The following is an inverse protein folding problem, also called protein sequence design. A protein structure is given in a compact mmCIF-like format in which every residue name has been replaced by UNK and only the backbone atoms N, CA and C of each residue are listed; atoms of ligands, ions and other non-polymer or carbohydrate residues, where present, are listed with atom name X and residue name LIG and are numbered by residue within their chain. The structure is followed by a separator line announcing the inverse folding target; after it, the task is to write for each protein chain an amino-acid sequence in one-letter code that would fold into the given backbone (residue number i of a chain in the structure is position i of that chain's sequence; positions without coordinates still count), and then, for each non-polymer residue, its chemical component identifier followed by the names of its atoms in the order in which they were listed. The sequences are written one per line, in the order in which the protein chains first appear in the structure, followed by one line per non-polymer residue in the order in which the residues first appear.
data_IF_178101268243
#
_entry.id   IF_178101268243
#
_cell.length_a   1.000
_cell.length_b   1.000
_cell.length_c   1.000
_cell.angle_alpha   90.00
_cell.angle_beta   90.00
_cell.angle_gamma   90.00
#
_symmetry.space_group_name_H-M   'P 1'
#
loop_
_entity.id
_entity.type
_entity.pdbx_description
1 polymer ?
#
# COMPACT_ATOMS: atom_id res chain seq x y z
N UNK A 1 3.32 6.45 4.09
CA UNK A 1 2.42 7.77 4.88
C UNK A 1 2.80 7.25 6.42
N UNK A 2 2.46 7.86 7.68
CA UNK A 2 2.43 7.85 9.06
C UNK A 2 1.34 7.68 9.39
N UNK A 3 1.12 6.37 9.59
CA UNK A 3 -0.23 5.44 9.70
C UNK A 3 -0.54 5.97 10.79
N UNK A 4 -0.43 6.90 12.08
CA UNK A 4 -0.78 7.49 13.40
C UNK A 4 -1.97 9.13 12.86
N UNK A 5 -0.88 9.47 12.27
CA UNK A 5 -1.93 10.64 11.31
C UNK A 5 -2.31 11.20 10.13
N UNK A 6 -1.65 10.35 9.19
CA UNK A 6 -2.10 10.01 8.01
C UNK A 6 -0.99 11.36 7.68
N UNK A 7 -0.02 11.52 7.99
CA UNK A 7 0.76 12.33 7.21
C UNK A 7 1.63 11.93 5.72
N UNK A 8 2.16 12.08 4.36
CA UNK A 8 2.49 11.77 3.93
C UNK A 8 4.08 12.19 4.28
N UNK A 9 5.03 10.73 4.08
CA UNK A 9 6.51 11.05 3.96
C UNK A 9 7.32 12.05 3.61
N UNK A 10 7.68 12.70 3.90
CA UNK A 10 8.76 14.18 3.12
C UNK A 10 9.35 13.54 2.15
N UNK A 11 10.01 12.32 2.42
CA UNK A 11 11.05 11.88 1.08
C UNK A 11 10.26 10.50 0.41
N UNK A 12 9.02 10.72 0.66
CA UNK A 12 8.45 9.87 -0.76
C UNK A 12 8.64 10.35 -2.16
N UNK A 13 8.96 9.51 -3.03
CA UNK A 13 8.76 10.33 -4.32
C UNK A 13 7.29 10.42 -4.85
N UNK A 14 7.09 11.42 -5.90
CA UNK A 14 6.08 12.19 -6.26
C UNK A 14 5.89 12.06 -7.76
N UNK A 15 5.16 11.68 -8.37
CA UNK A 15 4.81 11.39 -9.65
C UNK A 15 3.99 12.53 -10.18
N UNK A 16 4.03 12.94 -11.75
CA UNK A 16 3.61 11.47 -12.38
C UNK A 16 5.37 11.03 -12.70
N UNK A 17 4.97 10.02 -13.79
CA UNK A 17 6.13 9.79 -14.69
C UNK A 17 6.17 9.95 -15.64
N UNK A 18 7.60 10.65 -16.53
CA UNK A 18 7.48 10.99 -18.08
C UNK A 18 6.46 10.98 -18.74
N UNK A 19 6.04 9.65 -18.70
CA UNK A 19 4.65 9.35 -19.17
C UNK A 19 3.41 9.98 -19.17
N UNK A 20 3.27 11.08 -17.98
CA UNK A 20 2.30 11.68 -17.48
C UNK A 20 1.42 10.22 -17.36
N UNK A 21 1.76 8.91 -16.65
CA UNK A 21 1.32 8.09 -15.79
C UNK A 21 0.98 8.31 -14.75
N UNK A 22 0.14 8.26 -13.76
CA UNK A 22 -0.36 7.91 -12.48
C UNK A 22 0.37 7.32 -11.90
N UNK A 23 1.48 7.60 -10.83
CA UNK A 23 2.51 7.48 -9.95
C UNK A 23 2.52 8.34 -8.84
N UNK A 24 2.53 7.79 -7.34
CA UNK A 24 2.50 5.64 -6.95
C UNK A 24 1.34 5.76 -7.51
N UNK A 25 1.04 4.34 -7.38
CA UNK A 25 -0.86 4.01 -7.63
C UNK A 25 -1.38 3.73 -6.32
N UNK A 26 -0.80 4.04 -5.19
CA UNK A 26 -1.43 4.11 -3.79
C UNK A 26 -0.66 4.08 -2.65
N UNK A 27 -0.68 4.70 -1.69
CA UNK A 27 0.15 4.94 -0.44
C UNK A 27 -0.26 3.86 0.84
N UNK A 28 1.14 3.43 1.21
CA UNK A 28 1.10 2.52 2.61
C UNK A 28 1.88 3.02 3.49
N UNK A 29 1.68 2.43 4.57
CA UNK A 29 2.45 2.86 6.19
C UNK A 29 4.20 2.63 5.91
N UNK A 30 4.86 3.58 5.72
CA UNK A 30 6.23 3.49 5.77
C UNK A 30 7.14 4.51 6.67
N UNK A 31 6.16 5.12 7.58
CA UNK A 31 6.60 6.05 8.84
C UNK A 31 6.75 5.26 10.01
N UNK A 32 8.11 5.28 10.52
CA UNK A 32 8.07 5.10 11.98
C UNK A 32 7.55 3.75 12.48
N UNK A 33 8.13 2.87 11.16
CA UNK A 33 7.16 1.35 11.61
C UNK A 33 8.18 0.25 12.15
N UNK A 34 7.58 -0.46 12.77
CA UNK A 34 8.20 -1.57 13.95
C UNK A 34 8.85 -2.77 13.35
N UNK A 35 9.76 -3.31 12.65
CA UNK A 35 10.34 -3.86 12.04
C UNK A 35 11.42 -4.59 12.93
N UNK A 36 12.12 -6.00 12.48
CA UNK A 36 13.12 -7.05 12.92
C UNK A 36 13.80 -5.97 12.68
N UNK A 37 15.02 -6.37 13.37
CA UNK A 37 16.30 -5.86 13.92
C UNK A 37 17.48 -6.36 14.20
N UNK A 38 18.72 -6.32 13.40
CA UNK A 38 20.20 -7.23 13.41
C UNK A 38 20.73 -6.21 14.76
N UNK A 39 20.00 -5.30 15.00
CA UNK A 39 21.01 -4.80 16.17
C UNK A 39 21.15 -5.36 17.31
N UNK A 40 22.68 -5.71 18.00
CA UNK A 40 22.64 -6.19 19.06
C UNK A 40 21.83 -5.94 20.29
N UNK A 41 21.13 -6.79 21.37
CA UNK A 41 19.96 -5.91 21.98
C UNK A 41 18.98 -5.83 21.75
N UNK A 42 18.41 -5.98 20.51
CA UNK A 42 17.30 -5.71 20.46
C UNK A 42 16.35 -6.78 18.77
N UNK A 43 15.33 -6.89 19.62
CA UNK A 43 15.05 -8.13 18.31
C UNK A 43 13.84 -6.88 17.15
N UNK A 44 13.55 -5.95 17.81
CA UNK A 44 12.89 -5.11 16.68
C UNK A 44 13.85 -3.71 16.91
N UNK A 45 12.94 -2.77 15.90
CA UNK A 45 13.60 -1.30 15.60
C UNK A 45 12.62 -0.73 14.61
N UNK A 46 12.42 0.76 15.09
CA UNK A 46 11.81 1.38 14.38
C UNK A 46 12.70 2.07 12.86
N UNK A 47 11.88 2.08 11.68
CA UNK A 47 12.54 2.58 10.54
C UNK A 47 11.64 3.06 9.75
N UNK A 48 11.79 3.99 8.73
CA UNK A 48 10.90 4.68 8.06
C UNK A 48 11.22 4.84 6.67
N UNK A 49 10.68 4.61 5.52
CA UNK A 49 10.98 4.76 3.96
C UNK A 49 10.07 4.24 3.56
N UNK A 50 10.10 4.34 2.00
CA UNK A 50 9.14 4.16 0.78
C UNK A 50 9.29 2.10 1.24
N UNK A 51 10.64 1.95 1.11
CA UNK A 51 11.02 0.58 1.31
C UNK A 51 10.03 -0.38 1.99
N UNK A 52 9.49 0.58 3.60
CA UNK A 52 9.01 -0.43 4.14
C UNK A 52 7.50 -0.35 3.60
N UNK A 53 6.90 0.72 2.89
CA UNK A 53 5.84 0.76 2.49
C UNK A 53 5.34 -0.43 1.47
N UNK A 54 6.48 -0.25 0.78
CA UNK A 54 5.97 -1.51 -0.64
C UNK A 54 6.57 -2.72 0.39
N UNK A 55 7.10 -3.17 1.38
CA UNK A 55 7.58 -4.44 1.33
C UNK A 55 5.66 -4.55 2.66
N UNK A 56 4.74 -4.02 3.34
CA UNK A 56 3.95 -3.80 3.45
C UNK A 56 2.73 -3.70 2.48
N UNK A 57 2.97 -3.67 1.42
CA UNK A 57 2.39 -3.80 0.53
C UNK A 57 2.39 -5.22 -0.35
N UNK A 58 3.45 -5.85 0.04
CA UNK A 58 3.90 -7.33 -0.81
C UNK A 58 3.18 -7.90 0.29
N UNK A 59 2.97 -7.72 1.24
CA UNK A 59 2.44 -8.61 2.62
C UNK A 59 0.94 -8.98 1.97
N UNK A 60 0.23 -7.36 2.10
CA UNK A 60 -1.21 -7.43 1.35
C UNK A 60 -1.55 -8.27 0.49
N UNK A 61 -0.79 -7.93 -0.60
CA UNK A 61 -0.57 -8.90 -2.19
C UNK A 61 -0.50 -9.91 -1.88
N UNK A 62 0.21 -10.69 -1.11
CA UNK A 62 0.06 -12.00 -0.54
C UNK A 62 -1.05 -13.00 0.27
N UNK A 63 -1.90 -11.96 0.69
CA UNK A 63 -3.12 -12.02 1.17
C UNK A 63 -4.74 -12.25 0.32
N UNK A 64 -4.02 -11.04 -0.41
CA UNK A 64 -4.91 -11.21 -1.09
C UNK A 64 -5.29 -12.36 -2.67
N UNK A 65 -3.69 -12.95 -2.88
CA UNK A 65 -3.07 -13.82 -3.72
C UNK A 65 -3.76 -15.14 -3.45
N UNK A 66 -3.52 -15.46 -1.79
CA UNK A 66 -4.58 -16.38 -0.95
C UNK A 66 -5.71 -16.49 -1.07
N UNK A 67 -6.29 -15.79 -0.88
CA UNK A 67 -7.76 -15.40 -1.19
C UNK A 67 -8.27 -16.18 -2.41
N UNK A 68 -7.73 -15.37 -3.99
CA UNK A 68 -8.05 -15.38 -5.18
C UNK A 68 -7.48 -17.35 -5.84
N UNK A 69 -6.37 -17.51 -5.59
CA UNK A 69 -5.91 -18.37 -5.88
C UNK A 69 -5.85 -19.98 -4.97
N UNK A 70 -5.34 -20.01 -3.74
CA UNK A 70 -5.74 -20.76 -2.56
C UNK A 70 -6.83 -21.22 -2.90
N UNK A 71 -7.31 -20.30 -2.20
CA UNK A 71 -9.10 -20.14 -1.70
C UNK A 71 -10.21 -20.76 -2.68
N UNK A 72 -9.56 -20.15 -3.98
CA UNK A 72 -10.36 -20.51 -5.39
C UNK A 72 -11.23 -19.71 -5.73
N UNK A 73 -11.06 -18.18 -5.22
CA UNK A 73 -12.14 -17.50 -5.30
C UNK A 73 -12.31 -16.55 -6.64
N UNK A 74 -10.68 -15.98 -7.64
CA UNK A 74 -10.64 -16.03 -8.63
C UNK A 74 -9.67 -16.59 -9.15
N UNK A 75 -9.44 -17.90 -10.09
CA UNK A 75 -8.52 -18.41 -10.08
C UNK A 75 -7.33 -17.54 -11.65
N UNK A 76 -7.99 -16.79 -12.26
CA UNK A 76 -7.30 -16.41 -13.23
C UNK A 76 -6.89 -14.73 -12.45
N UNK A 77 -6.40 -14.98 -11.31
CA UNK A 77 -5.88 -13.50 -10.61
C UNK A 77 -4.77 -13.88 -10.97
N UNK A 78 -3.99 -12.35 -11.36
CA UNK A 78 -2.46 -11.86 -11.23
C UNK A 78 -1.85 -10.28 -10.74
N UNK A 79 -1.27 -10.21 -10.83
CA UNK A 79 -0.28 -8.91 -10.25
C UNK A 79 -1.07 -7.63 -10.76
N UNK A 80 -1.44 -7.17 -12.21
CA UNK A 80 -2.60 -6.44 -12.28
C UNK A 80 -3.90 -5.98 -11.72
N UNK A 81 -4.40 -7.69 -11.38
CA UNK A 81 -5.75 -7.86 -10.23
C UNK A 81 -5.53 -7.40 -8.76
N UNK A 82 -3.97 -7.37 -8.43
CA UNK A 82 -3.93 -6.94 -7.36
C UNK A 82 -3.68 -5.51 -7.06
N UNK A 83 -3.39 -4.58 -8.52
CA UNK A 83 -2.91 -3.61 -8.76
C UNK A 83 -4.54 -2.64 -8.72
N UNK A 84 -5.45 -2.78 -9.76
CA UNK A 84 -7.04 -3.02 -9.85
C UNK A 84 -7.53 -3.26 -8.25
N UNK A 85 -7.66 -3.99 -7.74
CA UNK A 85 -8.28 -3.78 -6.37
C UNK A 85 -8.00 -3.22 -5.22
N UNK A 86 -6.78 -3.10 -5.14
CA UNK A 86 -6.05 -2.23 -3.99
C UNK A 86 -6.74 -0.86 -4.28
N UNK A 87 -6.46 0.04 -5.83
CA UNK A 87 -6.96 0.97 -6.11
C UNK A 87 -8.47 1.54 -5.60
N UNK A 88 -9.03 0.29 -6.12
CA UNK A 88 -10.19 0.76 -6.14
C UNK A 88 -10.93 0.70 -4.16
N UNK A 89 -10.58 -0.10 -3.16
CA UNK A 89 -10.13 -0.34 -1.96
C UNK A 89 -9.32 0.50 -1.00
N UNK A 90 -8.69 1.58 -1.99
CA UNK A 90 -8.21 2.20 -0.78
C UNK A 90 -8.88 3.34 -0.43
N UNK A 91 -8.63 3.98 0.62
CA UNK A 91 -9.17 4.66 1.36
C UNK A 91 -8.83 6.29 1.06
N UNK A 92 -9.68 7.12 0.83
CA UNK A 92 -9.67 8.42 0.40
C UNK A 92 -10.44 9.36 1.35
N UNK A 93 -9.41 10.83 1.34
CA UNK A 93 -9.81 11.22 2.29
C UNK A 93 -10.94 12.86 1.31
N UNK A 94 -12.19 13.00 2.07
CA UNK A 94 -12.62 13.95 1.47
C UNK A 94 -11.69 15.09 0.87
N UNK A 95 -12.62 16.27 0.00
CA UNK A 95 -11.60 17.64 -0.28
C UNK A 95 -10.21 17.31 -1.17
N UNK A 96 -9.77 15.92 -1.05
CA UNK A 96 -8.86 15.74 -2.38
C UNK A 96 -9.12 14.96 -3.39
N UNK A 97 -8.61 15.45 -4.73
CA UNK A 97 -9.05 14.47 -6.13
C UNK A 97 -7.92 13.45 -6.04
N UNK A 98 -8.56 12.14 -6.11
CA UNK A 98 -8.22 11.38 -6.92
C UNK A 98 -8.20 10.85 -8.23
N UNK A 99 -7.18 9.89 -8.87
CA UNK A 99 -5.88 9.85 -8.40
C UNK A 99 -5.25 11.10 -8.46
N UNK A 100 -4.00 11.07 -7.46
CA UNK A 100 -3.15 12.00 -7.31
C UNK A 100 -1.20 12.17 -7.37
N UNK A 101 -0.90 12.86 -7.69
CA UNK A 101 0.63 12.36 -7.43
C UNK A 101 1.26 12.18 -6.04
N UNK A 102 0.78 12.19 -4.99
CA UNK A 102 0.82 11.92 -3.79
C UNK A 102 0.81 10.48 -2.90
N UNK A 103 -0.36 10.57 -3.24
CA UNK A 103 -1.44 9.26 -2.32
C UNK A 103 -1.94 8.23 -3.34
N UNK A 104 -1.88 8.81 -5.05
CA UNK A 104 -2.06 7.78 -6.06
C UNK A 104 -3.79 7.61 -6.19
N UNK A 105 -4.39 6.38 -6.09
CA UNK A 105 -5.49 6.00 -5.76
C UNK A 105 -6.02 6.23 -4.18
N UNK A 106 -5.06 6.35 -3.17
CA UNK A 106 -5.79 6.18 -1.40
C UNK A 106 -4.69 5.42 -0.70
N UNK A 107 -4.85 5.66 0.24
CA UNK A 107 -3.86 4.82 1.12
C UNK A 107 -4.66 3.53 0.96
N UNK A 108 -3.50 2.38 1.01
CA UNK A 108 -3.92 1.09 0.71
C UNK A 108 -4.40 0.71 1.98
N UNK A 109 -5.80 0.30 2.00
CA UNK A 109 -6.65 -0.93 2.69
C UNK A 109 -7.17 -2.19 2.53
N UNK A 110 -6.71 -3.10 2.79
CA UNK A 110 -6.88 -4.50 2.97
C UNK A 110 -8.34 -4.80 3.36
N UNK A 111 -8.55 -4.49 4.25
CA UNK A 111 -9.84 -5.09 5.12
C UNK A 111 -11.24 -4.36 4.15
N UNK A 112 -10.73 -2.86 3.76
CA UNK A 112 -11.94 -2.27 3.18
C UNK A 112 -11.76 -2.74 1.44
N UNK A 113 -11.10 -3.74 0.91
CA UNK A 113 -10.66 -4.13 -0.41
C UNK A 113 -11.62 -5.46 -0.21
N UNK A 114 -11.28 -6.06 0.68
CA UNK A 114 -12.32 -7.11 0.79
C UNK A 114 -13.49 -7.47 0.90
N UNK A 115 -14.23 -5.75 1.96
CA UNK A 115 -15.50 -5.73 1.97
C UNK A 115 -16.27 -5.44 0.81
N UNK A 116 -15.75 -5.05 -0.47
CA UNK A 116 -15.80 -4.38 -1.64
C UNK A 116 -15.65 -5.95 -2.83
N UNK A 117 -15.03 -6.81 -2.55
CA UNK A 117 -15.05 -8.18 -2.90
C UNK A 117 -15.86 -9.06 -2.40
N UNK A 118 -16.71 -9.09 -1.42
CA UNK A 118 -17.49 -9.88 -0.88
C UNK A 118 -18.84 -8.86 -0.49
#
# INVERSE_FOLDING_TARGET
YQYRDNSLYVQASRGYNTDFVVKPDFAAPGVEILTASINPGGEFASASGSSLAAAHTSGIAALLFEWALIRGNEPYFTGNSVKHYLSRGALREAGRVYPNQEWGYGRVDLYHTFELLT
#
